data_IF_299394659745
#
_entry.id   IF_299394659745
#
_cell.length_a   1.000
_cell.length_b   1.000
_cell.length_c   1.000
_cell.angle_alpha   90.00
_cell.angle_beta   90.00
_cell.angle_gamma   90.00
#
_symmetry.space_group_name_H-M   'P 1'
#
loop_
_entity.id
_entity.type
_entity.pdbx_description
1 polymer ?
#
# COMPACT_ATOMS: atom_id res chain seq x y z
N UNK A 1 -17.47 -6.17 -18.46
CA UNK A 1 -16.45 -7.12 -18.38
C UNK A 1 -15.38 -7.52 -19.67
N UNK A 2 -14.37 -7.24 -19.90
CA UNK A 2 -13.66 -7.50 -21.46
C UNK A 2 -13.43 -8.86 -21.43
N UNK A 3 -13.82 -9.93 -21.97
CA UNK A 3 -13.49 -11.39 -22.65
C UNK A 3 -12.12 -10.99 -23.27
N UNK A 4 -10.65 -12.09 -22.86
CA UNK A 4 -10.00 -11.93 -23.93
C UNK A 4 -10.44 -12.64 -25.11
N UNK A 5 -10.07 -11.36 -26.39
CA UNK A 5 -10.23 -12.28 -27.38
C UNK A 5 -9.02 -12.56 -28.16
N UNK A 6 -8.22 -12.70 -27.43
CA UNK A 6 -6.83 -13.40 -28.35
C UNK A 6 -7.04 -14.91 -28.60
N UNK A 7 -6.66 -15.24 -29.66
CA UNK A 7 -6.34 -16.98 -29.49
C UNK A 7 -5.91 -17.82 -29.14
N UNK A 8 -4.43 -17.07 -28.60
CA UNK A 8 -4.00 -17.91 -27.21
C UNK A 8 -3.93 -17.79 -25.89
N UNK A 9 -5.00 -17.24 -25.78
CA UNK A 9 -5.49 -16.71 -24.33
C UNK A 9 -6.81 -17.58 -24.40
N UNK A 10 -7.93 -18.30 -25.62
CA UNK A 10 -7.95 -19.44 -25.55
C UNK A 10 -8.21 -20.38 -24.44
N UNK A 11 -6.96 -21.01 -24.13
CA UNK A 11 -7.01 -21.96 -23.29
C UNK A 11 -7.32 -21.82 -21.71
N UNK A 12 -6.99 -20.05 -21.83
CA UNK A 12 -6.57 -19.64 -20.05
C UNK A 12 -7.65 -18.49 -20.08
N UNK A 13 -9.00 -19.01 -20.42
CA UNK A 13 -9.93 -18.12 -20.57
C UNK A 13 -10.74 -18.04 -19.25
N UNK A 14 -10.92 -19.53 -18.49
CA UNK A 14 -11.47 -19.44 -17.22
C UNK A 14 -10.29 -18.84 -16.29
N UNK A 15 -9.57 -19.85 -16.41
CA UNK A 15 -8.41 -18.96 -15.59
C UNK A 15 -8.42 -17.48 -14.85
N UNK A 16 -7.92 -16.49 -16.37
CA UNK A 16 -8.31 -14.87 -16.33
C UNK A 16 -9.43 -14.59 -15.47
N UNK A 17 -10.64 -15.30 -16.53
CA UNK A 17 -11.79 -14.45 -15.21
C UNK A 17 -12.16 -14.49 -13.95
N UNK A 18 -11.94 -15.96 -14.05
CA UNK A 18 -11.71 -16.13 -12.09
C UNK A 18 -10.24 -15.12 -11.32
N UNK A 19 -9.60 -14.87 -11.55
CA UNK A 19 -8.65 -14.28 -11.12
C UNK A 19 -8.86 -12.67 -11.35
N UNK A 20 -10.04 -12.20 -11.57
CA UNK A 20 -10.25 -10.80 -11.37
C UNK A 20 -10.63 -10.83 -10.04
N UNK A 21 -10.54 -9.38 -9.90
CA UNK A 21 -10.54 -9.06 -8.39
C UNK A 21 -10.96 -7.78 -8.47
N UNK A 22 -12.40 -7.24 -7.45
CA UNK A 22 -12.45 -5.29 -7.18
C UNK A 22 -11.70 -5.35 -6.65
N UNK A 23 -11.70 -3.93 -6.94
CA UNK A 23 -10.83 -3.38 -6.10
C UNK A 23 -11.38 -1.71 -5.97
N UNK A 24 -10.72 -0.94 -5.16
CA UNK A 24 -11.51 0.47 -4.52
C UNK A 24 -10.72 1.48 -4.98
N UNK A 25 -10.74 1.99 -6.22
CA UNK A 25 -9.93 3.14 -6.73
C UNK A 25 -9.39 4.25 -5.85
N UNK A 26 -8.34 4.70 -5.23
CA UNK A 26 -8.45 5.89 -4.37
C UNK A 26 -8.17 7.56 -5.32
N UNK A 27 -8.74 7.92 -5.45
CA UNK A 27 -8.99 9.36 -6.42
C UNK A 27 -8.39 10.29 -5.20
N UNK A 28 -7.41 11.31 -5.42
CA UNK A 28 -6.64 11.94 -4.45
C UNK A 28 -7.78 13.71 -5.08
N UNK A 29 -8.13 14.40 -3.98
CA UNK A 29 -8.92 15.85 -3.81
C UNK A 29 -7.95 16.64 -3.25
N UNK A 30 -7.35 17.78 -3.67
CA UNK A 30 -7.15 18.82 -2.71
C UNK A 30 -7.99 19.25 -1.73
N UNK A 31 -8.06 19.23 -0.72
CA UNK A 31 -9.50 19.63 0.06
C UNK A 31 -8.78 20.71 1.41
N UNK A 32 -9.30 22.04 1.38
CA UNK A 32 -9.06 22.93 2.25
C UNK A 32 -9.39 22.65 4.13
N UNK A 33 -10.14 21.74 3.89
CA UNK A 33 -10.52 21.27 5.29
C UNK A 33 -11.49 20.02 5.30
N UNK A 34 -9.92 19.23 6.10
CA UNK A 34 -10.44 17.76 6.35
C UNK A 34 -11.31 17.18 7.79
N UNK A 35 -12.17 16.70 7.98
CA UNK A 35 -12.25 16.03 9.14
C UNK A 35 -11.82 15.02 9.89
N UNK A 36 -11.81 14.72 10.67
CA UNK A 36 -11.16 14.19 11.79
C UNK A 36 -11.82 12.43 11.13
N UNK A 37 -12.91 12.22 10.85
CA UNK A 37 -13.29 10.73 10.29
C UNK A 37 -13.21 10.46 9.28
N UNK A 38 -13.12 11.37 7.97
CA UNK A 38 -13.10 11.13 6.56
C UNK A 38 -11.94 10.13 5.80
N UNK A 39 -11.90 9.65 4.78
CA UNK A 39 -10.75 9.07 4.35
C UNK A 39 -9.88 10.19 3.32
N UNK A 40 -8.55 9.93 4.10
CA UNK A 40 -7.35 11.22 3.60
C UNK A 40 -6.28 10.82 3.22
N UNK A 41 -4.98 11.59 3.06
CA UNK A 41 -4.11 11.41 2.74
C UNK A 41 -3.38 12.18 3.73
N UNK A 42 -2.54 12.53 4.76
CA UNK A 42 -1.99 13.36 5.80
C UNK A 42 -2.75 13.71 6.17
N UNK A 43 -2.95 15.04 6.92
CA UNK A 43 -3.60 15.93 7.97
C UNK A 43 -3.45 15.13 9.27
N UNK A 44 -4.83 15.59 10.23
CA UNK A 44 -4.88 15.30 11.21
C UNK A 44 -5.80 13.71 11.65
N UNK A 45 -5.61 13.13 12.02
CA UNK A 45 -5.54 11.23 12.46
C UNK A 45 -7.00 11.69 12.88
N UNK A 46 -8.35 10.18 12.40
CA UNK A 46 -8.95 9.83 13.44
C UNK A 46 -8.78 9.52 15.04
N UNK A 47 -8.76 9.52 16.04
CA UNK A 47 -8.22 9.58 17.52
C UNK A 47 -9.24 9.46 18.53
N UNK A 48 -9.71 8.65 19.43
CA UNK A 48 -10.60 8.70 20.17
C UNK A 48 -9.87 9.07 21.23
N UNK A 49 -10.61 9.82 22.59
CA UNK A 49 -10.14 10.74 23.91
C UNK A 49 -9.20 9.61 24.81
N UNK A 50 -9.77 8.42 24.49
CA UNK A 50 -9.27 7.09 25.42
C UNK A 50 -8.02 6.26 24.42
N UNK A 51 -7.62 6.76 23.27
CA UNK A 51 -6.86 5.81 22.56
C UNK A 51 -5.42 6.58 22.74
N UNK A 52 -4.20 5.74 22.18
CA UNK A 52 -2.78 6.13 22.65
C UNK A 52 -2.35 6.88 20.95
N UNK A 53 -1.63 8.05 20.96
CA UNK A 53 -1.48 8.31 19.60
C UNK A 53 -0.16 7.46 19.10
N UNK A 54 -0.28 6.85 17.75
CA UNK A 54 1.26 5.72 17.69
C UNK A 54 2.25 6.88 17.54
N UNK A 55 3.37 5.83 17.98
CA UNK A 55 4.34 6.28 18.22
C UNK A 55 5.68 5.32 18.31
N UNK A 56 6.76 5.78 17.63
CA UNK A 56 8.34 4.88 17.66
C UNK A 56 9.01 4.52 18.65
N UNK A 57 9.56 3.48 18.76
CA UNK A 57 10.40 3.28 20.34
C UNK A 57 11.06 4.31 20.69
N UNK A 58 11.34 5.36 20.24
CA UNK A 58 12.34 6.34 21.30
C UNK A 58 11.03 7.30 21.55
N UNK A 59 9.65 7.01 21.59
CA UNK A 59 8.25 8.02 21.87
C UNK A 59 8.09 9.21 21.06
N UNK A 60 8.78 9.47 19.66
CA UNK A 60 8.29 10.09 18.66
C UNK A 60 7.09 10.05 17.91
N UNK A 61 6.54 11.10 17.56
CA UNK A 61 5.25 10.51 16.99
C UNK A 61 5.32 10.06 15.62
N UNK A 62 4.56 8.83 14.96
CA UNK A 62 4.21 8.72 13.96
C UNK A 62 3.72 9.32 13.22
N UNK A 63 4.13 9.78 12.44
CA UNK A 63 2.55 10.46 10.86
C UNK A 63 1.30 9.79 10.14
N UNK A 64 0.50 10.57 9.94
CA UNK A 64 -0.55 10.03 9.57
C UNK A 64 -0.09 10.00 7.89
N UNK A 65 -0.02 8.43 6.94
CA UNK A 65 0.14 8.63 5.91
C UNK A 65 -1.39 8.91 5.31
N UNK A 66 -1.93 7.66 5.09
CA UNK A 66 -3.32 7.19 4.99
C UNK A 66 -4.46 7.29 6.13
N UNK A 67 -5.81 7.45 6.06
CA UNK A 67 -6.87 7.14 6.87
C UNK A 67 -8.10 6.88 5.64
N UNK A 68 -8.52 5.62 5.92
CA UNK A 68 -9.73 4.82 5.23
C UNK A 68 -10.83 4.97 6.06
N UNK A 69 -11.75 5.43 5.98
CA UNK A 69 -13.30 5.19 6.67
C UNK A 69 -14.02 4.29 5.52
N UNK A 70 -14.36 3.24 5.92
CA UNK A 70 -14.60 1.92 4.98
C UNK A 70 -15.72 2.19 4.60
N UNK A 71 -16.88 2.79 5.09
CA UNK A 71 -18.29 3.63 4.86
C UNK A 71 -18.18 4.21 4.15
N UNK A 72 -16.89 4.77 3.47
CA UNK A 72 -16.99 5.59 1.87
C UNK A 72 -16.40 5.10 0.60
N UNK A 73 -15.94 3.77 1.08
CA UNK A 73 -15.85 3.07 -0.05
C UNK A 73 -16.54 2.33 -0.66
N UNK A 74 -16.36 1.73 -1.93
CA UNK A 74 -17.19 0.06 -2.41
C UNK A 74 -16.39 -1.28 -1.75
N UNK A 75 -18.40 -1.84 -1.29
CA UNK A 75 -17.66 -2.98 -0.80
C UNK A 75 -17.08 -4.03 -1.67
N UNK A 76 -15.70 -4.62 -0.47
CA UNK A 76 -14.89 -5.19 -1.01
C UNK A 76 -15.33 -6.60 -0.49
N UNK A 77 -14.92 -7.95 -1.14
CA UNK A 77 -14.76 -9.52 -0.39
C UNK A 77 -14.33 -9.19 1.07
N UNK A 78 -14.12 -9.92 1.99
CA UNK A 78 -13.12 -9.82 2.79
C UNK A 78 -12.89 -9.04 3.53
N UNK A 79 -13.12 -7.37 2.86
CA UNK A 79 -12.92 -6.50 3.57
C UNK A 79 -14.12 -5.79 4.57
N UNK A 80 -13.71 -4.63 5.26
CA UNK A 80 -14.56 -4.32 6.21
C UNK A 80 -15.45 -3.35 5.91
N UNK A 81 -16.79 -3.61 6.49
CA UNK A 81 -17.69 -1.90 5.29
C UNK A 81 -17.67 -1.18 6.32
N UNK A 82 -17.20 -1.01 7.74
CA UNK A 82 -17.52 0.41 8.32
C UNK A 82 -15.87 0.57 9.43
N UNK A 83 -16.02 1.14 9.99
CA UNK A 83 -14.42 1.62 10.60
C UNK A 83 -13.71 2.35 10.21
N UNK A 84 -12.69 2.74 10.71
CA UNK A 84 -11.20 3.68 10.27
C UNK A 84 -10.21 2.71 10.00
N UNK A 85 -9.47 2.34 8.89
CA UNK A 85 -8.04 2.01 9.22
C UNK A 85 -7.20 3.09 8.89
N UNK A 86 -5.62 3.51 9.73
CA UNK A 86 -4.83 4.47 9.57
C UNK A 86 -3.64 3.62 9.41
N UNK A 87 -3.17 4.24 8.91
CA UNK A 87 -1.31 4.08 8.26
C UNK A 87 -0.50 4.95 8.43
N UNK A 88 0.20 5.23 9.51
CA UNK A 88 1.65 6.17 10.29
C UNK A 88 2.62 5.09 9.86
N UNK A 89 3.46 6.08 9.41
CA UNK A 89 5.01 6.23 8.73
C UNK A 89 5.62 6.85 9.66
N UNK A 90 7.06 6.59 10.15
CA UNK A 90 7.91 7.17 11.41
C UNK A 90 8.58 8.29 9.99
N UNK A 91 8.79 9.64 10.02
CA UNK A 91 9.53 10.99 9.30
C UNK A 91 10.65 10.94 10.55
N UNK A 92 10.97 10.30 11.40
CA UNK A 92 12.25 10.51 12.38
C UNK A 92 13.39 9.34 12.50
N UNK A 93 14.59 10.04 12.17
CA UNK A 93 15.54 9.37 12.27
C UNK A 93 16.81 9.21 11.23
N UNK A 94 17.61 8.83 11.24
CA UNK A 94 18.45 8.39 10.41
C UNK A 94 18.08 7.34 9.65
N UNK A 95 17.63 7.08 8.24
CA UNK A 95 17.75 6.57 7.24
C UNK A 95 16.42 5.31 8.29
N UNK A 96 15.67 6.37 8.00
CA UNK A 96 14.30 5.64 8.33
C UNK A 96 13.52 4.60 7.51
N UNK A 97 13.73 5.22 6.16
CA UNK A 97 12.95 4.63 4.67
C UNK A 97 11.38 4.53 5.20
N UNK A 98 11.30 5.52 5.67
CA UNK A 98 9.88 5.44 5.76
C UNK A 98 9.01 4.63 7.01
N UNK A 99 10.05 4.10 8.07
CA UNK A 99 9.50 3.53 8.54
C UNK A 99 9.81 1.92 8.77
N UNK A 100 10.10 1.73 7.27
CA UNK A 100 10.41 0.43 6.68
C UNK A 100 11.70 -0.42 7.58
N UNK A 101 11.23 -1.61 7.62
CA UNK A 101 11.97 -2.57 8.31
C UNK A 101 12.13 -3.83 6.83
N UNK A 102 13.22 -3.67 6.34
CA UNK A 102 12.95 -4.58 4.69
C UNK A 102 13.89 -6.21 5.57
N UNK A 103 14.36 -5.93 6.90
CA UNK A 103 14.45 -7.89 7.37
C UNK A 103 13.51 -7.99 8.42
N UNK A 104 12.43 -7.36 8.27
CA UNK A 104 11.32 -8.02 8.82
C UNK A 104 10.12 -7.14 8.45
N UNK A 105 9.22 -7.27 7.79
CA UNK A 105 8.61 -6.10 7.10
C UNK A 105 6.89 -6.15 7.72
N UNK A 106 7.36 -6.94 8.78
CA UNK A 106 5.77 -7.02 9.46
C UNK A 106 6.38 -6.44 10.78
N UNK A 107 7.21 -5.94 11.27
CA UNK A 107 7.83 -5.12 12.19
C UNK A 107 7.17 -3.82 12.43
N UNK A 108 6.38 -3.30 13.09
CA UNK A 108 5.21 -1.91 13.13
C UNK A 108 5.80 -1.05 14.21
N UNK A 109 7.51 -1.06 14.53
CA UNK A 109 7.61 0.09 15.46
C UNK A 109 8.36 0.96 14.26
N UNK A 110 8.72 1.41 13.43
CA UNK A 110 9.15 2.52 12.17
C UNK A 110 7.49 2.77 11.65
N UNK A 111 6.49 1.88 11.75
CA UNK A 111 5.20 2.23 10.83
C UNK A 111 3.92 1.79 12.16
N UNK A 112 2.50 2.20 11.48
CA UNK A 112 1.78 1.72 12.45
C UNK A 112 0.43 1.41 11.66
N UNK A 113 -0.18 0.44 11.45
CA UNK A 113 -1.32 0.12 11.02
C UNK A 113 -2.80 -0.38 12.43
N UNK A 114 -3.44 0.63 12.31
CA UNK A 114 -4.72 0.91 13.38
C UNK A 114 -5.95 0.40 12.39
N UNK A 115 -6.65 -0.30 13.31
CA UNK A 115 -8.41 0.14 12.76
C UNK A 115 -9.17 0.08 14.30
N UNK A 116 -10.23 1.15 13.98
CA UNK A 116 -11.23 1.46 14.79
C UNK A 116 -12.81 1.12 14.11
N UNK A 117 -13.07 -0.51 14.65
CA UNK A 117 -14.30 -1.11 14.57
C UNK A 117 -15.17 0.45 14.10
N UNK A 118 -15.64 1.01 15.16
CA UNK A 118 -16.57 1.65 15.22
C UNK A 118 -16.40 3.35 15.11
N UNK A 119 -16.93 4.06 14.26
CA UNK A 119 -17.02 5.57 14.27
C UNK A 119 -17.39 6.31 14.82
N UNK A 120 -17.09 6.31 16.37
CA UNK A 120 -17.31 7.68 17.44
C UNK A 120 -17.70 9.11 16.60
N UNK A 121 -18.30 10.21 17.68
CA UNK A 121 -18.83 11.35 17.43
C UNK A 121 -18.04 12.01 17.91
N UNK A 122 -17.83 13.46 16.69
CA UNK A 122 -16.27 14.75 17.40
C UNK A 122 -16.36 14.81 18.40
N UNK A 123 -17.39 15.10 19.23
CA UNK A 123 -17.05 15.01 20.64
C UNK A 123 -16.17 14.04 21.51
N UNK A 124 -15.89 13.27 21.06
CA UNK A 124 -15.36 11.68 21.45
C UNK A 124 -13.65 11.74 21.21
N UNK A 125 -13.47 12.47 20.25
CA UNK A 125 -12.47 12.52 19.61
C UNK A 125 -11.54 13.54 20.04
N UNK A 126 -10.13 13.46 20.24
CA UNK A 126 -9.24 14.21 20.46
C UNK A 126 -8.84 15.54 19.52
N UNK A 127 -9.10 16.87 19.43
CA UNK A 127 -9.17 18.15 18.83
C UNK A 127 -8.05 18.75 18.99
N UNK A 128 -7.27 18.60 20.01
CA UNK A 128 -6.10 19.36 20.66
C UNK A 128 -4.32 18.43 19.93
N UNK A 129 -3.68 18.58 18.36
CA UNK A 129 -2.96 18.03 18.52
C UNK A 129 -1.35 18.24 18.70
N UNK A 130 -2.01 19.52 19.53
CA UNK A 130 -0.52 20.48 20.07
C UNK A 130 0.97 19.56 20.60
N UNK A 131 0.48 18.72 21.17
CA UNK A 131 1.07 17.38 21.39
C UNK A 131 2.37 16.81 20.54
N UNK A 132 1.62 17.15 19.01
CA UNK A 132 2.71 16.68 17.57
C UNK A 132 3.90 17.81 18.01
N UNK A 133 3.91 18.69 18.37
CA UNK A 133 5.13 19.82 17.88
C UNK A 133 5.88 19.82 18.68
N UNK A 134 5.86 18.97 20.22
CA UNK A 134 6.69 18.76 21.28
C UNK A 134 7.69 16.87 20.82
N UNK A 135 8.65 17.21 19.48
CA UNK A 135 9.15 16.21 19.37
C UNK A 135 10.13 15.99 20.15
N UNK A 136 10.58 14.50 21.02
CA UNK A 136 11.43 13.93 21.54
C UNK A 136 13.08 13.96 20.83
N UNK A 137 13.69 14.54 21.15
CA UNK A 137 14.95 14.51 20.28
C UNK A 137 15.47 12.73 19.87
N UNK A 138 15.78 12.48 19.05
CA UNK A 138 16.43 10.97 18.90
C UNK A 138 18.20 10.97 19.16
N UNK A 139 18.25 9.70 20.50
CA UNK A 139 19.40 9.74 20.71
C UNK A 139 20.31 9.32 19.99
N UNK A 140 21.77 10.37 19.64
CA UNK A 140 22.55 10.07 18.32
C UNK A 140 22.82 8.24 18.59
N UNK A 141 23.10 7.71 17.37
CA UNK A 141 22.88 6.42 17.33
C UNK A 141 24.80 6.07 17.82
N UNK A 142 24.74 4.94 18.63
CA UNK A 142 26.44 4.16 18.92
C UNK A 142 27.09 3.67 17.84
N UNK A 143 27.17 4.85 17.44
CA UNK A 143 28.03 4.60 15.60
C UNK A 143 29.82 4.78 16.07
N UNK A 144 30.37 4.16 15.19
CA UNK A 144 32.21 4.71 15.56
C UNK A 144 32.67 5.64 14.62
N UNK A 145 33.49 6.92 14.70
CA UNK A 145 33.55 7.79 14.68
C UNK A 145 33.32 8.12 13.18
N UNK A 146 34.33 6.96 12.67
CA UNK A 146 34.31 6.97 11.15
C UNK A 146 32.98 7.23 10.09
N UNK A 147 32.29 6.13 10.62
CA UNK A 147 30.55 6.37 10.04
C UNK A 147 29.68 7.67 10.45
N UNK A 148 30.33 7.82 11.76
CA UNK A 148 29.59 9.45 12.02
C UNK A 148 29.62 10.52 11.00
N UNK A 149 31.16 10.55 10.36
CA UNK A 149 31.70 11.85 9.26
C UNK A 149 31.55 11.38 8.13
N UNK A 150 31.06 9.93 7.50
CA UNK A 150 30.47 9.62 6.58
C UNK A 150 29.04 10.34 6.09
N UNK A 151 28.43 9.81 7.27
CA UNK A 151 27.03 10.36 7.19
C UNK A 151 26.77 11.87 7.67
N UNK A 152 27.88 12.77 7.25
CA UNK A 152 27.32 14.17 7.99
C UNK A 152 27.04 15.36 6.46
N UNK A 153 25.96 15.72 6.70
CA UNK A 153 25.60 16.05 5.45
C UNK A 153 23.75 15.52 5.14
N UNK A 154 23.50 14.12 5.26
CA UNK A 154 22.40 13.06 5.88
C UNK A 154 21.06 13.47 7.03
N UNK A 155 21.71 14.77 7.69
CA UNK A 155 20.97 14.89 9.26
C UNK A 155 19.12 15.29 8.27
N UNK A 156 19.13 15.60 7.09
CA UNK A 156 17.72 15.59 6.66
C UNK A 156 16.60 15.06 7.70
N UNK A 157 15.34 15.85 8.02
CA UNK A 157 14.00 15.46 8.12
C UNK A 157 13.49 14.87 6.90
N UNK A 158 13.09 13.44 6.94
CA UNK A 158 12.78 12.83 6.34
C UNK A 158 11.06 13.58 6.06
N UNK A 159 10.90 13.75 4.14
CA UNK A 159 9.39 14.77 4.14
C UNK A 159 8.51 13.21 4.17
N UNK A 160 7.33 13.60 4.11
CA UNK A 160 6.32 12.54 3.78
C UNK A 160 6.58 12.03 2.74
N UNK A 161 6.00 10.85 1.98
CA UNK A 161 5.46 11.08 0.37
C UNK A 161 4.34 11.22 -0.10
N UNK A 162 3.94 12.40 0.45
CA UNK A 162 2.74 13.35 -0.11
C UNK A 162 3.36 15.02 0.09
N UNK A 163 2.40 15.75 -0.76
CA UNK A 163 3.10 17.02 -1.08
C UNK A 163 2.13 17.65 0.05
N UNK A 164 1.12 17.67 0.16
CA UNK A 164 -0.31 18.46 0.74
C UNK A 164 -0.92 17.23 1.49
N UNK A 165 -1.55 17.17 2.57
CA UNK A 165 -3.28 16.66 2.91
C UNK A 165 -4.06 16.76 1.86
N UNK A 166 -4.79 15.64 1.85
CA UNK A 166 -5.61 15.59 0.45
C UNK A 166 -6.86 14.55 1.38
N UNK A 167 -8.37 14.75 0.47
CA UNK A 167 -9.39 14.16 0.89
C UNK A 167 -9.22 12.44 -0.06
N UNK A 168 -9.77 11.62 -0.02
CA UNK A 168 -9.74 10.62 -0.33
C UNK A 168 -11.31 10.25 -1.28
N UNK A 169 -11.39 10.25 -2.67
CA UNK A 169 -12.65 9.72 -2.85
C UNK A 169 -12.56 8.37 -3.92
N UNK A 170 -13.54 7.68 -3.29
CA UNK A 170 -13.21 5.96 -4.34
C UNK A 170 -14.10 5.46 -5.42
N UNK A 171 -13.84 4.85 -6.43
CA UNK A 171 -14.43 4.42 -7.50
C UNK A 171 -14.01 2.87 -7.30
N UNK A 172 -15.45 2.31 -8.08
CA UNK A 172 -15.89 1.05 -7.85
C UNK A 172 -14.78 0.61 -9.21
N UNK A 173 -13.34 -0.23 -9.00
CA UNK A 173 -12.71 -0.83 -10.02
C UNK A 173 -12.36 -2.30 -10.32
N UNK A 174 -11.56 -3.07 -11.15
CA UNK A 174 -11.29 -4.23 -11.48
C UNK A 174 -10.16 -4.82 -11.75
N UNK A 175 -9.61 -5.62 -11.18
CA UNK A 175 -8.01 -6.01 -11.67
C UNK A 175 -7.74 -7.57 -12.12
N UNK A 176 -6.92 -7.60 -13.19
CA UNK A 176 -6.32 -8.75 -13.13
C UNK A 176 -4.71 -9.09 -13.03
N UNK A 177 -4.18 -10.00 -12.30
CA UNK A 177 -2.96 -10.36 -11.95
C UNK A 177 -2.06 -9.79 -12.87
N UNK A 178 -0.76 -9.06 -12.80
CA UNK A 178 0.19 -8.83 -13.74
C UNK A 178 1.23 -10.24 -13.27
N UNK A 179 2.15 -10.08 -14.36
CA UNK A 179 3.43 -10.56 -14.19
C UNK A 179 4.61 -10.33 -12.92
N UNK A 180 4.25 -8.71 -12.40
CA UNK A 180 5.03 -8.59 -10.97
C UNK A 180 4.40 -8.82 -9.85
N UNK A 181 2.77 -9.46 -10.09
CA UNK A 181 2.58 -10.36 -8.84
C UNK A 181 2.75 -12.17 -8.56
N UNK A 182 3.27 -11.82 -7.16
CA UNK A 182 3.96 -13.58 -6.74
C UNK A 182 2.70 -14.84 -7.02
N UNK A 183 1.65 -14.20 -6.83
CA UNK A 183 0.05 -14.68 -7.11
C UNK A 183 0.00 -15.13 -8.50
N UNK A 184 0.51 -14.87 -9.35
CA UNK A 184 0.05 -15.02 -10.55
C UNK A 184 -0.23 -16.70 -10.86
N UNK A 185 -1.28 -17.14 -11.42
CA UNK A 185 -1.43 -18.56 -12.08
C UNK A 185 -2.44 -18.49 -12.68
N UNK A 186 -2.09 -18.60 -13.72
CA UNK A 186 -3.60 -19.07 -14.91
C UNK A 186 -3.14 -20.20 -15.45
N UNK A 187 -4.01 -21.38 -15.03
CA UNK A 187 -4.37 -23.43 -15.46
C UNK A 187 -4.95 -23.14 -17.06
N UNK A 188 -3.90 -23.34 -17.88
CA UNK A 188 -4.01 -23.79 -19.43
C UNK A 188 -4.87 -24.78 -19.60
N UNK A 189 -5.91 -24.95 -20.23
CA UNK A 189 -6.88 -25.72 -21.13
C UNK A 189 -6.17 -26.78 -21.58
N UNK A 190 -5.25 -27.69 -21.39
CA UNK A 190 -4.27 -28.70 -22.61
C UNK A 190 -3.20 -27.91 -23.24
N UNK A 191 -2.53 -26.69 -22.30
CA UNK A 191 -1.37 -26.26 -22.76
C UNK A 191 -0.52 -25.90 -21.40
N UNK A 192 0.50 -25.27 -21.43
CA UNK A 192 1.35 -25.21 -19.59
C UNK A 192 0.69 -23.86 -19.42
N UNK A 193 0.50 -23.81 -18.04
CA UNK A 193 0.27 -22.69 -17.15
C UNK A 193 0.88 -21.44 -17.23
N UNK A 194 0.39 -20.50 -16.89
CA UNK A 194 0.85 -18.96 -17.46
C UNK A 194 1.21 -18.96 -15.37
N UNK A 195 2.65 -18.57 -15.43
CA UNK A 195 2.73 -18.77 -14.01
C UNK A 195 4.03 -17.28 -13.82
N UNK A 196 4.07 -16.38 -12.47
CA UNK A 196 5.37 -15.67 -11.88
C UNK A 196 6.38 -16.05 -12.45
N UNK A 197 6.42 -17.42 -12.08
CA UNK A 197 8.10 -17.92 -12.32
C UNK A 197 8.40 -18.71 -13.68
N UNK A 198 7.44 -18.74 -14.27
CA UNK A 198 7.88 -19.12 -15.47
C UNK A 198 7.47 -18.08 -16.85
N UNK A 199 7.45 -17.13 -16.46
CA UNK A 199 7.44 -15.64 -17.59
C UNK A 199 8.80 -15.58 -18.43
N UNK A 200 9.89 -15.80 -18.59
CA UNK A 200 11.23 -16.09 -18.99
C UNK A 200 11.54 -17.28 -19.62
N UNK A 201 10.65 -18.90 -19.34
CA UNK A 201 10.90 -19.78 -19.93
C UNK A 201 9.43 -20.35 -20.77
N UNK A 202 8.90 -20.15 -20.48
CA UNK A 202 7.72 -21.09 -21.23
C UNK A 202 6.47 -20.47 -22.13
N UNK A 203 6.24 -20.50 -23.10
CA UNK A 203 5.47 -20.23 -24.17
C UNK A 203 4.99 -18.36 -24.49
N UNK A 204 6.16 -17.73 -24.98
CA UNK A 204 7.01 -16.62 -25.08
C UNK A 204 5.37 -15.52 -25.41
N UNK A 205 4.81 -16.69 -26.34
CA UNK A 205 3.64 -15.63 -26.78
C UNK A 205 2.37 -15.61 -26.26
N UNK A 206 1.95 -16.40 -25.59
CA UNK A 206 0.97 -16.75 -24.81
C UNK A 206 1.13 -15.64 -23.71
N UNK A 207 2.14 -15.38 -22.95
CA UNK A 207 2.61 -14.78 -21.74
C UNK A 207 2.80 -13.34 -22.70
N UNK A 208 2.89 -12.87 -23.77
CA UNK A 208 3.10 -11.73 -24.33
C UNK A 208 1.27 -11.06 -24.58
N UNK A 209 0.78 -11.88 -25.17
CA UNK A 209 -0.53 -12.16 -25.42
C UNK A 209 -1.47 -11.48 -24.03
N UNK A 210 -0.88 -12.12 -22.92
CA UNK A 210 -1.70 -12.09 -21.92
C UNK A 210 -1.39 -10.39 -20.99
N UNK A 211 0.19 -10.57 -21.22
CA UNK A 211 0.80 -8.74 -20.65
C UNK A 211 -0.24 -7.90 -21.47
N UNK A 212 -0.18 -8.04 -22.90
CA UNK A 212 -1.24 -6.89 -23.51
C UNK A 212 -2.46 -7.12 -23.32
N UNK A 213 -3.43 -7.90 -22.73
CA UNK A 213 -4.41 -8.20 -22.81
C UNK A 213 -4.56 -7.32 -21.15
N UNK A 214 -3.88 -7.34 -20.01
CA UNK A 214 -3.59 -6.82 -18.90
C UNK A 214 -3.53 -5.35 -19.03
N UNK A 215 -2.55 -5.15 -19.46
CA UNK A 215 -2.18 -3.99 -20.16
C UNK A 215 -3.62 -2.64 -21.05
N UNK A 216 -4.09 -3.34 -21.83
CA UNK A 216 -5.83 -3.15 -22.38
C UNK A 216 -6.94 -2.68 -21.07
N UNK A 217 -7.02 -3.82 -20.03
CA UNK A 217 -7.86 -3.38 -19.15
C UNK A 217 -7.55 -2.82 -18.03
N UNK A 218 -6.68 -2.99 -17.78
CA UNK A 218 -5.59 -1.90 -16.68
C UNK A 218 -5.84 -0.64 -17.12
N UNK A 219 -6.47 0.53 -16.81
CA UNK A 219 -6.36 2.21 -16.80
C UNK A 219 -4.83 2.46 -16.42
N UNK A 220 -4.27 2.30 -17.75
CA UNK A 220 -2.61 2.58 -17.55
C UNK A 220 -2.38 3.58 -17.19
N UNK A 221 -1.65 4.40 -16.28
CA UNK A 221 -1.42 5.50 -15.69
C UNK A 221 -0.51 6.15 -16.88
N UNK A 222 -0.54 7.46 -16.64
CA UNK A 222 0.42 8.40 -17.82
C UNK A 222 1.45 8.04 -17.96
N UNK A 223 2.09 6.71 -17.03
CA UNK A 223 3.58 6.40 -16.91
C UNK A 223 3.82 5.02 -17.88
N UNK A 224 2.25 4.83 -18.29
CA UNK A 224 2.50 3.30 -19.06
C UNK A 224 2.18 1.81 -17.60
N UNK A 225 2.35 2.19 -16.78
CA UNK A 225 2.05 0.80 -15.92
C UNK A 225 1.12 0.71 -15.04
N UNK A 226 1.36 -1.10 -15.66
CA UNK A 226 0.32 -2.05 -15.07
C UNK A 226 -0.33 -1.58 -13.70
N UNK A 227 -1.39 -1.42 -13.43
CA UNK A 227 -1.91 -1.78 -12.07
C UNK A 227 -1.38 -0.90 -11.45
N UNK A 228 -0.80 0.58 -11.88
CA UNK A 228 -0.18 1.57 -11.27
C UNK A 228 -1.70 1.94 -10.78
N UNK A 229 -1.27 3.69 -9.80
CA UNK A 229 -2.10 4.16 -9.10
C UNK A 229 -2.58 3.70 -7.52
N UNK A 230 -3.31 4.62 -7.13
CA UNK A 230 -3.51 4.03 -5.40
C UNK A 230 -4.73 3.55 -5.22
N UNK A 231 -5.15 2.38 -4.41
CA UNK A 231 -6.14 1.45 -4.40
C UNK A 231 -6.27 0.99 -2.74
N UNK A 232 -7.30 0.58 -2.75
CA UNK A 232 -7.70 -0.63 -1.68
C UNK A 232 -7.86 -2.11 -2.68
N UNK A 233 -7.26 -3.34 -1.62
CA UNK A 233 -7.52 -4.83 -2.92
C UNK A 233 -7.10 -4.66 -4.17
N UNK A 234 -7.33 -5.69 -5.14
CA UNK A 234 -6.65 -5.90 -6.16
C UNK A 234 -5.39 -6.31 -6.39
N UNK A 235 -4.52 -5.99 -6.97
CA UNK A 235 -2.89 -6.83 -7.11
C UNK A 235 -2.37 -5.80 -7.30
N UNK A 236 -1.13 -6.31 -6.61
CA UNK A 236 0.37 -4.96 -6.78
C UNK A 236 0.81 -4.43 -8.16
N UNK A 237 1.93 -3.55 -7.94
CA UNK A 237 2.17 -2.87 -8.88
C UNK A 237 3.55 -2.60 -8.44
N UNK A 238 4.82 -3.38 -9.05
CA UNK A 238 6.32 -2.81 -8.45
C UNK A 238 7.41 -1.98 -8.89
N UNK A 239 8.15 -1.75 -8.58
CA UNK A 239 8.69 -0.95 -9.43
C UNK A 239 10.18 -1.95 -9.64
N UNK A 240 10.15 -2.48 -8.88
CA UNK A 240 11.34 -3.29 -8.05
C UNK A 240 10.51 -5.09 -8.54
N UNK A 241 10.60 -5.49 -7.21
CA UNK A 241 10.42 -6.93 -7.31
C UNK A 241 8.94 -6.85 -6.22
N UNK A 242 8.71 -8.16 -6.33
CA UNK A 242 7.38 -8.35 -5.27
C UNK A 242 8.35 -9.34 -4.22
N UNK A 243 8.11 -8.31 -2.66
CA UNK A 243 9.06 -8.80 -1.51
C UNK A 243 8.11 -9.83 -1.44
N UNK A 244 6.86 -10.47 -1.47
CA UNK A 244 6.11 -10.97 -0.92
C UNK A 244 6.98 -12.83 -1.76
N UNK A 245 7.66 -12.63 -2.75
CA UNK A 245 8.40 -14.06 -3.65
C UNK A 245 9.28 -14.33 -2.56
N UNK A 246 10.33 -13.18 -2.15
CA UNK A 246 11.44 -13.64 -1.66
C UNK A 246 11.02 -14.31 -0.20
N UNK A 247 10.12 -14.61 0.58
CA UNK A 247 9.51 -15.33 1.94
C UNK A 247 8.22 -16.24 1.43
N UNK A 248 8.50 -17.48 1.47
CA UNK A 248 7.23 -18.56 0.96
C UNK A 248 6.35 -18.17 1.95
N UNK A 249 6.47 -17.76 3.39
CA UNK A 249 5.14 -17.07 4.64
C UNK A 249 4.42 -16.49 3.91
N UNK A 250 5.02 -15.64 3.52
CA UNK A 250 4.49 -14.07 2.61
C UNK A 250 3.55 -14.06 1.84
N UNK A 251 3.65 -15.39 0.62
CA UNK A 251 3.42 -15.62 -0.49
C UNK A 251 1.70 -15.06 -0.55
N UNK A 252 1.42 -15.58 0.63
CA UNK A 252 -0.23 -15.53 0.61
C UNK A 252 -0.80 -14.67 1.16
N UNK A 253 0.02 -13.58 1.16
CA UNK A 253 -0.54 -12.75 1.68
C UNK A 253 -1.35 -11.48 0.90
N UNK A 254 -2.43 -10.78 0.24
CA UNK A 254 -3.44 -9.90 -0.30
C UNK A 254 -2.70 -8.65 -0.05
N UNK A 255 -3.09 -7.49 -1.32
CA UNK A 255 -2.84 -6.13 -1.45
C UNK A 255 -4.04 -5.55 -0.36
N UNK A 256 -3.47 -5.24 0.68
CA UNK A 256 -4.44 -4.33 1.36
C UNK A 256 -4.64 -3.20 0.76
N UNK A 257 -3.67 -2.03 0.65
CA UNK A 257 -3.71 -0.83 -0.01
C UNK A 257 -2.07 -0.56 -0.91
N UNK A 258 -2.57 0.52 -1.67
CA UNK A 258 -1.42 0.62 -2.70
C UNK A 258 -1.87 1.89 -2.95
N UNK A 259 -0.01 2.96 -2.06
CA UNK A 259 0.06 4.47 -2.62
C UNK A 259 1.00 4.65 -3.51
N UNK A 260 0.98 4.78 -4.47
CA UNK A 260 1.33 4.95 -5.71
C UNK A 260 1.91 6.80 -5.91
N UNK A 261 3.10 6.79 -6.66
CA UNK A 261 3.67 8.32 -6.97
C UNK A 261 2.90 8.96 -8.16
N UNK A 262 2.04 9.78 -7.76
CA UNK A 262 1.31 10.52 -8.86
C UNK A 262 1.62 11.53 -9.28
N UNK A 263 3.20 12.26 -8.97
CA UNK A 263 3.96 13.87 -9.66
C UNK A 263 3.03 14.55 -8.87
N UNK A 264 1.55 14.79 -8.35
CA UNK A 264 0.86 15.63 -8.02
C UNK A 264 0.23 15.96 -6.32
N UNK A 265 0.21 14.40 -5.94
CA UNK A 265 0.07 14.14 -4.47
C UNK A 265 1.27 13.58 -3.54
N UNK A 266 1.63 12.71 -4.30
CA UNK A 266 2.35 11.58 -3.29
C UNK A 266 3.64 11.13 -4.46
N UNK A 267 4.59 10.52 -3.72
CA UNK A 267 6.36 10.90 -4.36
C UNK A 267 6.81 9.83 -3.43
N UNK A 268 6.94 8.42 -4.35
CA UNK A 268 7.73 7.73 -3.16
C UNK A 268 9.27 7.61 -3.41
N UNK A 269 10.29 7.87 -3.31
CA UNK A 269 11.54 8.04 -3.50
C UNK A 269 11.70 8.76 -4.83
N UNK A 270 12.00 7.62 -5.99
CA UNK A 270 11.86 8.36 -6.87
C UNK A 270 11.05 7.34 -8.18
N UNK A 271 9.57 7.82 -7.98
CA UNK A 271 8.85 7.46 -8.77
C UNK A 271 8.21 5.90 -8.18
N UNK A 272 8.38 5.96 -7.09
CA UNK A 272 8.09 4.39 -6.46
C UNK A 272 6.73 4.40 -5.88
N UNK A 273 6.74 3.40 -5.01
CA UNK A 273 5.04 2.70 -4.86
C UNK A 273 5.03 2.53 -3.44
N UNK A 274 4.24 2.98 -2.43
CA UNK A 274 4.25 1.93 -1.25
C UNK A 274 2.83 0.76 -1.09
N UNK A 275 3.57 -0.08 -0.50
CA UNK A 275 2.12 -1.67 -0.19
C UNK A 275 2.13 -1.47 1.29
N UNK A 276 0.82 -2.17 1.21
CA UNK A 276 0.15 -2.70 2.69
C UNK A 276 -0.08 -4.22 2.10
N UNK A 277 0.38 -5.15 2.97
CA UNK A 277 -0.15 -6.57 2.38
C UNK A 277 -0.75 -6.96 3.92
N UNK A 278 -1.85 -7.88 3.84
CA UNK A 278 -2.15 -8.71 4.74
C UNK A 278 -2.48 -9.83 4.66
N UNK A 279 -2.12 -11.12 5.53
CA UNK A 279 -3.03 -12.33 5.32
C UNK A 279 -4.45 -12.52 5.40
N UNK A 280 -4.89 -13.12 4.54
CA UNK A 280 -6.33 -13.32 4.19
C UNK A 280 -7.60 -13.51 5.30
N UNK A 281 -6.44 -14.80 6.15
CA UNK A 281 -7.12 -15.02 7.39
C UNK A 281 -7.26 -13.95 8.33
N UNK A 282 -6.32 -12.66 8.61
CA UNK A 282 -6.21 -11.93 9.36
C UNK A 282 -6.97 -10.62 8.51
N UNK A 283 -7.26 -10.19 7.71
CA UNK A 283 -8.43 -9.19 6.80
C UNK A 283 -9.20 -9.81 6.91
N UNK A 284 -10.08 -11.00 7.35
CA UNK A 284 -11.20 -11.85 7.76
C UNK A 284 -11.40 -11.07 9.02
N UNK A 285 -10.72 -11.71 9.94
CA UNK A 285 -10.74 -11.72 11.71
C UNK A 285 -10.43 -9.92 11.86
N UNK A 286 -10.34 -9.35 11.01
CA UNK A 286 -10.25 -7.77 11.23
C UNK A 286 -8.94 -7.51 12.24
N UNK A 287 -7.96 -8.43 12.06
CA UNK A 287 -6.56 -8.13 12.96
C UNK A 287 -5.82 -7.49 12.02
N UNK A 288 -5.20 -6.20 11.79
CA UNK A 288 -4.43 -5.73 11.40
C UNK A 288 -3.35 -5.50 12.19
N UNK A 289 -2.53 -6.06 13.43
CA UNK A 289 -1.45 -6.42 14.09
C UNK A 289 -0.26 -6.98 13.05
N UNK A 290 -0.36 -7.71 12.30
CA UNK A 290 0.11 -8.63 11.21
C UNK A 290 0.62 -8.01 9.84
N UNK A 291 -0.06 -6.70 9.67
CA UNK A 291 -0.02 -6.16 8.03
C UNK A 291 1.71 -6.21 7.95
N UNK A 292 1.86 -6.36 6.39
CA UNK A 292 3.37 -6.46 6.07
C UNK A 292 2.90 -5.44 5.12
N UNK A 293 4.36 -4.35 5.48
CA UNK A 293 4.33 -2.93 4.72
C UNK A 293 5.91 -3.12 3.98
N UNK A 294 5.40 -2.79 2.57
CA UNK A 294 6.62 -2.98 1.76
C UNK A 294 6.33 -0.81 0.97
N UNK A 295 7.72 -0.86 0.78
CA UNK A 295 7.37 0.38 -0.45
C UNK A 295 9.01 0.19 -1.48
N UNK A 296 8.95 0.29 -2.65
CA UNK A 296 10.13 0.23 -3.75
C UNK A 296 10.46 1.62 -4.56
N UNK A 297 11.30 2.06 -5.42
CA UNK A 297 11.61 2.99 -6.43
C UNK A 297 12.78 2.34 -7.01
N UNK A 298 12.91 3.57 -8.24
CA UNK A 298 13.91 2.98 -9.22
C UNK A 298 14.86 3.52 -8.61
#
# INVERSE_FOLDING_TARGET
MRIPDHPLLAPYKAAILAAEKPTAEIILEPCGNLTLSQSKIGGLPYLPLDAEYPRNPYRQPLTLLAQINFAEMPPLPDFPTSGILQWFINLHGFFNCWGLDSKNPLNQDGFRVLYYPEVLPDDALVQDFSFLENVPPVPPPKRSLWRRIKDWGMDGESHPPFVHPCAIRFQSGSQFPSFQDCTLHLRGEGVPDITYDNYEHDDEAACDAYTEFVFAESAADERGCYNGGHRIGGYPEFTQEDPRALVPAYREYVQLMQLDSDDKHTMWGDAGVGHLFIHPDDLRRRDFSRVMYSWDCC
#
